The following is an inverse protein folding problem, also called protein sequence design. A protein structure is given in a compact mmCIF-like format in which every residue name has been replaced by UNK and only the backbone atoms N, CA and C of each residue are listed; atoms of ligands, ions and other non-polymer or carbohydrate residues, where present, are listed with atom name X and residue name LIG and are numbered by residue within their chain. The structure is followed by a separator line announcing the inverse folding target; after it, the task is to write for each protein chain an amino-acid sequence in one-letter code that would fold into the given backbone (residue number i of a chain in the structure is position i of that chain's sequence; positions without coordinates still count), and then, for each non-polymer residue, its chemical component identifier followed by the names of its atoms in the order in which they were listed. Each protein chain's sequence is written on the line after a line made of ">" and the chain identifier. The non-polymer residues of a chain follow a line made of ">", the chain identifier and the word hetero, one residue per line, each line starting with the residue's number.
data_IF_887868281338
#
_entry.id   IF_887868281338
#
_cell.length_a   1.000
_cell.length_b   1.000
_cell.length_c   1.000
_cell.angle_alpha   90.00
_cell.angle_beta   90.00
_cell.angle_gamma   90.00
#
_symmetry.space_group_name_H-M   'P 1'
#
loop_
_entity.id
_entity.type
_entity.pdbx_description
1 polymer ?
#
# COMPACT_ATOMS: atom_id res chain seq x y z
N UNK A 1 -5.52 -3.46 7.44
CA UNK A 1 -4.25 -2.71 6.18
C UNK A 1 -4.56 -1.84 5.66
N UNK A 2 -4.40 -0.62 5.81
CA UNK A 2 -4.33 0.75 4.38
C UNK A 2 -3.81 -0.18 3.31
N UNK A 3 -4.49 0.98 1.48
CA UNK A 3 -4.00 -0.02 1.03
C UNK A 3 -2.51 -0.22 0.54
N UNK A 4 -1.55 0.92 0.67
CA UNK A 4 -0.28 0.47 0.85
C UNK A 4 -0.08 -0.36 1.32
N UNK A 5 0.17 -1.10 2.56
CA UNK A 5 0.46 -2.12 3.22
C UNK A 5 -0.02 -3.24 2.40
N UNK A 6 -1.29 -3.11 1.96
CA UNK A 6 -2.06 -4.48 1.05
C UNK A 6 -1.45 -4.77 0.00
N UNK A 7 -0.56 -3.59 -0.86
CA UNK A 7 -0.08 -3.55 -1.85
C UNK A 7 1.05 -4.55 -2.09
N UNK A 8 1.84 -3.85 -0.86
CA UNK A 8 3.60 -4.53 -0.86
C UNK A 8 3.14 -5.70 -0.24
N UNK A 9 2.22 -6.33 0.60
CA UNK A 9 1.98 -6.96 1.42
C UNK A 9 2.50 -7.41 3.03
N UNK A 10 2.28 -5.73 3.29
CA UNK A 10 3.60 -5.26 4.50
C UNK A 10 2.05 -5.81 5.50
N UNK A 11 1.93 -6.87 5.65
CA UNK A 11 0.71 -7.03 6.82
C UNK A 11 0.86 -8.69 6.92
N UNK A 12 0.65 -9.59 8.22
CA UNK A 12 0.40 -10.57 8.67
C UNK A 12 -0.50 -11.02 8.78
N UNK A 13 -1.11 -12.35 7.42
CA UNK A 13 -2.05 -13.28 8.10
C UNK A 13 -2.54 -13.34 9.25
N UNK A 14 -3.68 -13.43 9.51
CA UNK A 14 -4.00 -13.89 10.77
C UNK A 14 -3.89 -12.92 11.96
N UNK A 15 -3.51 -11.68 11.71
CA UNK A 15 -2.63 -10.85 12.36
C UNK A 15 -3.48 -9.42 12.33
N UNK A 16 -2.73 -8.56 11.85
CA UNK A 16 -3.55 -7.41 11.06
C UNK A 16 -4.60 -7.10 9.96
N UNK A 17 -4.93 -8.44 9.16
CA UNK A 17 -5.47 -8.56 8.14
C UNK A 17 -6.81 -9.54 9.11
N UNK A 18 -7.16 -9.63 10.36
CA UNK A 18 -8.09 -10.57 10.88
C UNK A 18 -9.26 -9.77 11.17
N UNK A 19 -10.47 -9.94 10.92
CA UNK A 19 -11.55 -9.45 10.52
C UNK A 19 -12.63 -9.16 9.73
N UNK A 20 -13.77 -8.83 10.07
CA UNK A 20 -14.74 -9.26 8.80
C UNK A 20 -15.30 -7.79 7.88
N UNK A 21 -14.44 -6.72 8.62
CA UNK A 21 -14.95 -5.23 7.50
C UNK A 21 -13.39 -4.72 7.78
N UNK A 22 -12.93 -4.03 6.14
CA UNK A 22 -11.13 -3.48 6.13
C UNK A 22 -11.92 -2.25 5.94
N UNK A 23 -12.13 -0.92 6.77
CA UNK A 23 -12.39 0.34 6.72
C UNK A 23 -11.65 1.11 5.87
N UNK A 24 -10.59 1.32 5.91
CA UNK A 24 -9.23 1.75 4.80
C UNK A 24 -8.93 1.07 4.17
N UNK A 25 -9.02 -0.12 3.64
CA UNK A 25 -8.53 -0.69 2.66
C UNK A 25 -7.64 -0.35 1.42
N UNK A 26 -8.97 0.71 0.98
CA UNK A 26 -8.97 1.22 -0.30
C UNK A 26 -8.03 2.80 -0.11
N UNK A 27 -7.70 3.09 0.99
CA UNK A 27 -6.79 4.76 1.35
C UNK A 27 -5.47 4.26 1.44
N UNK A 28 -5.23 4.99 0.79
CA UNK A 28 -3.24 4.57 0.73
C UNK A 28 -2.70 5.53 1.84
N UNK A 29 -1.39 5.49 1.94
CA UNK A 29 -1.19 5.56 3.56
C UNK A 29 -1.03 7.38 3.43
N UNK A 30 -0.29 7.91 2.79
CA UNK A 30 -0.31 9.75 2.13
C UNK A 30 -1.83 10.06 2.36
N UNK A 31 -2.97 9.51 1.84
CA UNK A 31 -4.30 9.93 1.94
C UNK A 31 -5.03 9.39 3.69
N UNK A 32 -4.18 8.61 4.56
CA UNK A 32 -4.38 8.40 5.77
C UNK A 32 -3.92 9.81 6.51
N UNK A 33 -2.63 10.29 6.59
CA UNK A 33 -2.65 11.01 6.88
C UNK A 33 -3.57 12.55 6.33
N UNK A 34 -3.57 12.33 5.44
CA UNK A 34 -4.48 13.77 4.95
C UNK A 34 -6.06 13.71 5.90
N UNK A 35 -6.58 12.54 5.82
CA UNK A 35 -7.53 12.45 6.49
C UNK A 35 -7.73 12.62 7.70
N UNK A 36 -7.22 11.97 8.50
CA UNK A 36 -6.46 12.26 9.96
C UNK A 36 -6.32 13.65 10.08
N UNK A 37 -5.86 14.46 9.55
CA UNK A 37 -5.21 15.92 9.74
C UNK A 37 -6.87 16.50 9.35
N UNK A 38 -7.44 16.44 8.46
CA UNK A 38 -9.28 16.97 8.20
C UNK A 38 -9.68 16.74 8.92
N UNK A 39 -10.05 15.56 9.88
CA UNK A 39 -10.93 14.99 10.17
C UNK A 39 -10.64 15.84 12.13
N UNK A 40 -9.48 16.21 11.59
CA UNK A 40 -8.98 17.26 13.67
C UNK A 40 -9.24 18.32 12.98
N UNK A 41 -9.89 19.29 12.19
CA UNK A 41 -10.28 20.25 12.10
C UNK A 41 -11.65 20.43 12.77
N UNK A 42 -12.61 19.21 12.25
CA UNK A 42 -13.77 19.14 12.33
C UNK A 42 -14.14 19.22 13.88
N UNK A 43 -12.84 18.76 14.36
CA UNK A 43 -12.93 18.08 16.20
C UNK A 43 -11.29 17.47 16.58
N UNK A 44 -11.02 17.68 17.31
CA UNK A 44 -9.63 17.57 17.94
C UNK A 44 -9.87 16.43 18.80
N UNK A 45 -10.01 15.03 17.20
CA UNK A 45 -9.78 13.03 18.33
C UNK A 45 -9.09 12.64 18.71
N UNK A 46 -8.22 12.93 16.89
CA UNK A 46 -6.99 11.99 16.93
C UNK A 46 -5.77 13.06 17.41
N UNK A 47 -4.61 12.16 18.46
CA UNK A 47 -3.52 13.14 18.73
C UNK A 47 -2.54 13.06 17.85
N UNK A 48 -2.16 14.93 17.87
CA UNK A 48 -1.45 14.72 16.75
C UNK A 48 -0.05 14.20 16.80
N UNK A 49 0.43 13.42 17.76
CA UNK A 49 1.63 12.99 18.15
C UNK A 49 1.54 11.77 17.23
N UNK A 50 0.14 10.68 17.42
CA UNK A 50 -0.17 10.05 16.03
C UNK A 50 0.24 9.78 14.71
N UNK A 51 -0.34 11.40 14.39
CA UNK A 51 -0.01 11.70 12.63
C UNK A 51 1.32 12.18 12.50
N UNK A 52 2.00 12.64 13.71
CA UNK A 52 3.36 13.86 13.01
C UNK A 52 4.67 12.72 13.61
N UNK A 53 4.61 11.37 14.16
CA UNK A 53 5.09 10.46 14.13
C UNK A 53 5.86 9.82 13.00
N UNK A 54 7.02 9.75 12.31
CA UNK A 54 7.66 8.68 11.09
C UNK A 54 6.60 7.70 11.29
N UNK A 55 6.34 6.82 10.26
CA UNK A 55 5.67 5.89 10.05
C UNK A 55 6.67 4.49 10.69
N UNK A 56 6.76 3.49 11.34
CA UNK A 56 7.39 2.90 11.34
C UNK A 56 7.09 1.44 12.05
N UNK A 57 7.42 0.06 11.21
CA UNK A 57 7.29 -1.10 11.28
C UNK A 57 7.24 -1.76 12.44
N UNK A 58 5.82 -1.76 13.92
CA UNK A 58 6.68 -2.32 15.05
C UNK A 58 6.51 -3.67 14.80
N UNK A 59 7.09 -4.47 14.25
CA UNK A 59 7.14 -5.43 14.54
C UNK A 59 8.58 -6.69 15.10
N UNK A 60 9.58 -5.84 15.27
CA UNK A 60 10.42 -6.28 16.17
C UNK A 60 11.09 -5.39 16.61
N UNK A 61 11.86 -5.02 17.83
CA UNK A 61 12.91 -4.32 18.43
C UNK A 61 13.64 -4.06 17.23
N UNK A 62 14.26 -2.67 16.93
CA UNK A 62 15.42 -2.56 15.76
C UNK A 62 15.51 -2.53 14.66
N UNK A 63 14.10 -3.39 14.16
CA UNK A 63 13.52 -3.32 12.59
C UNK A 63 12.93 -2.04 12.44
N UNK A 64 13.36 -1.56 11.20
CA UNK A 64 12.96 -0.24 10.64
C UNK A 64 12.65 -0.59 9.29
N UNK A 65 11.37 0.12 8.80
CA UNK A 65 10.70 -0.04 7.44
C UNK A 65 11.31 0.53 6.38
N UNK A 66 12.14 1.68 6.76
CA UNK A 66 13.44 2.13 6.29
C UNK A 66 14.66 1.07 5.27
N UNK A 67 14.96 -0.35 5.56
CA UNK A 67 15.39 -0.77 5.12
C UNK A 67 14.91 -1.67 3.78
N UNK A 68 13.89 -1.59 3.42
CA UNK A 68 13.21 -2.45 2.43
C UNK A 68 12.46 -1.74 1.58
N UNK A 69 11.44 -1.13 2.14
CA UNK A 69 10.63 -0.02 1.18
C UNK A 69 10.81 1.66 0.72
N UNK A 70 10.87 2.63 0.04
CA UNK A 70 10.32 3.48 -0.07
C UNK A 70 10.11 4.43 0.47
N UNK A 71 9.98 6.02 0.92
CA UNK A 71 9.02 6.27 1.85
C UNK A 71 7.34 6.54 0.97
N UNK A 72 6.52 6.75 1.44
CA UNK A 72 5.16 6.48 1.10
C UNK A 72 4.98 6.72 0.20
N UNK A 73 5.41 8.35 0.04
CA UNK A 73 5.26 9.10 -0.98
C UNK A 73 5.24 8.74 -2.33
N UNK A 74 6.71 8.08 -2.16
CA UNK A 74 7.51 7.29 -3.47
C UNK A 74 6.42 5.93 -3.41
N UNK A 75 5.69 4.88 -2.66
CA UNK A 75 5.61 4.25 -2.56
C UNK A 75 4.11 4.02 -3.43
N UNK A 76 3.25 5.02 -2.66
CA UNK A 76 1.97 5.43 -2.91
C UNK A 76 1.77 5.66 -4.37
N UNK A 77 2.76 6.21 -4.89
CA UNK A 77 2.87 6.92 -6.19
C UNK A 77 2.96 6.28 -7.48
N UNK A 78 3.99 5.12 -6.57
CA UNK A 78 4.39 3.54 -7.74
C UNK A 78 2.76 3.10 -7.93
N UNK A 79 2.65 2.50 -6.56
CA UNK A 79 0.94 2.17 -6.47
C UNK A 79 -0.14 2.59 -7.25
N UNK A 80 -0.26 3.65 -7.43
CA UNK A 80 -1.23 4.21 -7.87
C UNK A 80 -0.90 4.09 -9.61
N UNK A 81 0.42 4.06 -9.85
CA UNK A 81 0.74 4.54 -11.48
C UNK A 81 0.66 3.14 -11.61
N UNK A 82 0.83 2.23 -11.34
CA UNK A 82 1.26 0.76 -11.79
C UNK A 82 -0.27 0.24 -11.38
N UNK A 83 -0.99 0.05 -10.35
CA UNK A 83 -2.23 -0.97 -10.24
C UNK A 83 -3.46 0.54 -10.61
N UNK A 84 -3.53 1.20 -10.29
CA UNK A 84 -4.75 2.33 -10.72
C UNK A 84 -4.76 2.57 -12.05
N UNK A 85 -3.59 3.60 -12.46
CA UNK A 85 -3.65 3.92 -13.84
C UNK A 85 -2.95 2.49 -15.14
N UNK A 86 -2.63 1.47 -14.10
CA UNK A 86 -2.14 0.45 -15.62
C UNK A 86 -0.72 1.25 -16.19
N UNK A 87 0.08 1.94 -15.68
CA UNK A 87 1.46 2.35 -16.29
C UNK A 87 2.05 1.91 -16.56
N UNK A 88 2.78 1.19 -17.39
CA UNK A 88 4.22 0.44 -17.39
C UNK A 88 5.42 0.71 -16.42
N UNK A 89 5.85 -0.34 -15.71
CA UNK A 89 7.24 -0.29 -15.66
C UNK A 89 7.93 0.63 -16.04
N UNK A 90 8.40 0.94 -16.84
CA UNK A 90 9.21 1.45 -17.95
C UNK A 90 8.84 2.90 -17.70
N UNK A 91 7.42 3.57 -17.68
CA UNK A 91 7.21 4.81 -18.14
C UNK A 91 7.38 5.05 -17.07
N UNK A 92 6.74 4.86 -15.85
CA UNK A 92 7.02 4.79 -13.76
C UNK A 92 8.66 5.72 -13.95
N UNK A 93 9.42 4.84 -14.50
CA UNK A 93 11.20 4.91 -14.17
C UNK A 93 11.51 6.12 -15.05
N UNK A 94 10.43 6.14 -16.22
CA UNK A 94 10.93 7.82 -17.52
C UNK A 94 9.96 8.89 -16.57
N UNK A 95 9.35 8.67 -15.64
CA UNK A 95 8.29 9.93 -14.52
C UNK A 95 9.39 10.14 -13.79
N UNK A 96 10.74 9.49 -13.54
CA UNK A 96 11.76 10.15 -12.39
C UNK A 96 11.61 9.37 -11.10
N UNK A 97 10.82 8.06 -11.38
CA UNK A 97 11.10 7.11 -10.31
C UNK A 97 12.25 6.47 -10.15
N UNK A 98 12.61 6.48 -8.91
CA UNK A 98 14.08 5.37 -9.28
C UNK A 98 14.14 3.94 -9.48
N UNK A 99 14.62 3.40 -10.16
CA UNK A 99 14.23 2.10 -11.02
C UNK A 99 14.31 0.93 -10.05
N UNK A 100 15.29 0.86 -9.15
CA UNK A 100 15.32 0.22 -7.85
C UNK A 100 14.10 -0.17 -7.20
N UNK A 101 13.16 1.29 -6.63
CA UNK A 101 11.90 1.11 -6.29
C UNK A 101 10.71 0.59 -7.23
N UNK A 102 10.51 1.01 -8.35
CA UNK A 102 9.54 0.40 -8.81
C UNK A 102 9.46 -0.76 -8.87
N UNK A 103 11.16 -1.59 -9.55
CA UNK A 103 11.26 -3.36 -9.75
C UNK A 103 10.98 -3.47 -8.46
N UNK A 104 11.52 -2.89 -7.27
CA UNK A 104 10.98 -3.37 -5.80
C UNK A 104 9.43 -3.78 -5.15
N UNK A 105 8.61 -2.60 -5.62
CA UNK A 105 7.27 -2.30 -5.32
C UNK A 105 6.58 -3.01 -6.19
N UNK A 106 6.82 -2.75 -7.40
CA UNK A 106 6.19 -4.17 -8.75
C UNK A 106 6.25 -5.68 -8.26
N UNK A 107 7.61 -5.55 -7.48
CA UNK A 107 7.67 -7.35 -7.32
C UNK A 107 7.06 -7.55 -6.04
N UNK A 108 7.56 -6.99 -4.83
CA UNK A 108 5.92 -6.85 -3.82
C UNK A 108 4.87 -7.08 -3.83
N UNK A 109 4.27 -6.02 -4.97
CA UNK A 109 2.89 -6.12 -5.16
C UNK A 109 2.37 -7.44 -5.96
N UNK A 110 3.43 -8.32 -6.91
CA UNK A 110 2.89 -9.43 -6.96
C UNK A 110 3.32 -10.59 -6.60
N UNK A 111 4.14 -10.72 -5.65
CA UNK A 111 4.01 -11.96 -4.38
C UNK A 111 3.33 -12.07 -3.26
N UNK A 112 2.95 -10.66 -3.14
CA UNK A 112 1.54 -10.36 -2.18
C UNK A 112 -0.32 -10.55 -3.10
N UNK A 113 -0.24 -11.04 -3.92
CA UNK A 113 -1.45 -11.51 -4.46
C UNK A 113 -2.38 -12.46 -3.62
N UNK A 114 -1.30 -13.49 -2.71
CA UNK A 114 -1.99 -15.02 -1.69
C UNK A 114 -2.19 -14.50 -0.33
N UNK A 115 -2.03 -13.26 0.18
CA UNK A 115 -2.00 -12.55 1.24
C UNK A 115 -4.03 -11.47 0.95
N UNK A 116 -3.65 -10.52 -0.34
CA UNK A 116 -4.69 -9.66 -0.72
C UNK A 116 -6.05 -11.06 -0.87
N UNK A 117 -5.74 -11.92 -1.46
CA UNK A 117 -6.69 -12.85 -1.60
C UNK A 117 -7.66 -13.12 -0.41
N UNK A 118 -7.16 -13.33 0.52
CA UNK A 118 -8.08 -13.21 2.15
C UNK A 118 -8.30 -12.25 3.24
N UNK A 119 -7.86 -10.83 2.35
CA UNK A 119 -8.06 -9.63 3.03
C UNK A 119 -9.44 -9.65 3.11
N UNK A 120 -10.25 -9.14 4.37
CA UNK A 120 -11.42 -9.08 4.37
C UNK A 120 -12.17 -7.93 3.35
N UNK A 121 -13.45 -8.09 3.11
CA UNK A 121 -14.00 -6.76 2.35
C UNK A 121 -13.73 -5.77 3.01
N UNK A 122 -13.96 -4.42 1.95
CA UNK A 122 -13.80 -2.84 2.48
C UNK A 122 -14.45 -2.55 1.41
N UNK A 123 -14.38 -0.74 1.63
CA UNK A 123 -14.94 0.22 0.87
C UNK A 123 -13.86 0.43 -0.52
N UNK A 124 -14.32 0.39 -1.69
CA UNK A 124 -13.68 1.42 -2.85
C UNK A 124 -13.94 2.80 -2.49
N UNK A 125 -12.79 3.20 -2.50
CA UNK A 125 -12.97 4.94 -2.95
C UNK A 125 -11.66 5.36 -3.97
N UNK A 126 -11.19 4.48 -4.59
CA UNK A 126 -10.47 4.86 -5.63
C UNK A 126 -11.23 4.04 -7.24
N UNK A 127 -10.61 4.31 -8.00
CA UNK A 127 -11.15 3.98 -9.48
C UNK A 127 -10.96 2.67 -9.66
N UNK A 128 -9.51 2.30 -9.12
CA UNK A 128 -9.58 0.67 -9.34
C UNK A 128 -9.20 0.01 -7.84
N UNK A 129 -9.71 -0.67 -7.27
CA UNK A 129 -8.95 -1.31 -5.56
C UNK A 129 -8.92 -2.70 -6.02
N UNK A 130 -8.44 -2.95 -4.40
CA UNK A 130 -7.70 -4.28 -4.58
C UNK A 130 -8.90 -5.53 -3.97
N UNK A 131 -10.20 -5.41 -5.28
CA UNK A 131 -11.06 -6.52 -4.70
C UNK A 131 -11.24 -7.12 -6.64
N UNK A 132 -12.44 -6.76 -6.77
CA UNK A 132 -13.20 -7.47 -8.13
C UNK A 132 -12.32 -6.62 -9.31
N UNK A 133 -11.73 -5.26 -8.91
CA UNK A 133 -11.06 -4.93 -10.06
C UNK A 133 -9.57 -5.10 -10.32
N UNK A 134 -8.97 -6.30 -9.42
CA UNK A 134 -7.56 -6.98 -9.09
C UNK A 134 -7.38 -7.98 -8.99
N UNK A 135 -7.30 -8.30 -10.30
CA UNK A 135 -7.94 -10.60 -10.74
C UNK A 135 -6.06 -10.74 -10.88
N UNK A 136 -5.28 -10.81 -10.22
CA UNK A 136 -4.12 -11.86 -11.00
C UNK A 136 -3.71 -12.82 -10.41
N UNK A 137 -3.46 -14.22 -10.70
CA UNK A 137 -3.06 -15.27 -10.13
C UNK A 137 -2.27 -15.32 -9.07
N UNK A 138 -2.41 -16.39 -8.07
CA UNK A 138 -1.44 -16.48 -7.13
C UNK A 138 -0.22 -17.54 -7.53
N UNK A 139 -0.54 -17.90 -8.48
CA UNK A 139 1.17 -18.81 -9.09
C UNK A 139 1.03 -17.70 -10.17
N UNK A 140 1.81 -17.19 -10.44
CA UNK A 140 2.40 -16.18 -11.62
C UNK A 140 3.90 -16.28 -11.51
N UNK A 141 4.88 -16.75 -12.51
CA UNK A 141 5.94 -16.47 -13.01
C UNK A 141 5.97 -15.50 -14.31
N UNK A 142 5.27 -14.50 -14.38
CA UNK A 142 4.87 -13.78 -15.63
C UNK A 142 6.27 -12.58 -14.67
N UNK A 143 7.34 -12.89 -15.70
CA UNK A 143 8.49 -11.68 -15.76
C UNK A 143 8.17 -10.32 -16.69
N UNK A 144 7.76 -9.20 -15.99
CA UNK A 144 7.49 -8.29 -17.10
C UNK A 144 9.25 -8.17 -17.83
N UNK A 145 8.94 -8.20 -19.23
CA UNK A 145 10.36 -7.83 -19.93
C UNK A 145 10.99 -6.40 -19.90
N UNK A 146 11.08 -5.83 -18.79
CA UNK A 146 11.71 -4.85 -18.45
C UNK A 146 12.27 -4.79 -16.99
#
# INVERSE_FOLDING_TARGET
>A
GNKSEMAVGYCTLYGDMAGGFAVIKDIAKTWVYRLSRWRNTCSQMIPELIISRPPSAELKPGQTDQDSLPPYEVLDAIVEAYMEKDISPREIIARGHAEADVRRVVHLLKISEYKRRQAPVGIRVTQRGFGKDWRYPITNRYRDPY
#
